data_IF_497576711092
#
_entry.id   IF_497576711092
#
_cell.length_a   1.000
_cell.length_b   1.000
_cell.length_c   1.000
_cell.angle_alpha   90.00
_cell.angle_beta   90.00
_cell.angle_gamma   90.00
#
_symmetry.space_group_name_H-M   'P 1'
#
loop_
_entity.id
_entity.type
_entity.pdbx_description
1 polymer ?
#
# COMPACT_ATOMS: atom_id res chain seq x y z
N UNK A 1 46.87 -42.24 -2.38
CA UNK A 1 47.08 -40.53 -1.43
C UNK A 1 45.82 -39.83 -1.76
N UNK A 2 45.05 -40.10 -0.72
CA UNK A 2 44.09 -39.29 -0.46
C UNK A 2 44.24 -37.61 0.01
N UNK A 3 43.40 -36.48 -1.43
CA UNK A 3 42.72 -35.70 -0.64
C UNK A 3 42.01 -35.42 -0.58
N UNK A 4 41.36 -35.41 1.11
CA UNK A 4 40.62 -34.85 1.54
C UNK A 4 40.13 -33.94 1.08
N UNK A 5 38.72 -33.63 0.79
CA UNK A 5 37.75 -32.04 0.59
C UNK A 5 37.36 -31.58 1.96
N UNK A 6 37.65 -30.40 2.48
CA UNK A 6 36.82 -29.58 3.52
C UNK A 6 35.23 -29.96 3.70
N UNK A 7 34.81 -30.43 4.50
CA UNK A 7 33.28 -30.57 4.84
C UNK A 7 32.53 -29.24 4.99
N UNK A 8 31.55 -28.88 4.28
CA UNK A 8 30.71 -27.93 3.92
C UNK A 8 29.88 -28.13 5.19
N UNK A 9 29.93 -27.06 6.24
CA UNK A 9 29.50 -27.21 7.76
C UNK A 9 28.01 -26.92 7.24
N UNK A 10 26.74 -26.91 6.66
CA UNK A 10 26.10 -26.98 6.84
C UNK A 10 25.38 -26.79 8.36
N UNK A 11 25.31 -25.95 9.03
CA UNK A 11 24.39 -25.69 9.98
C UNK A 11 22.64 -25.97 9.83
N UNK A 12 22.53 -26.99 9.81
CA UNK A 12 21.70 -27.43 9.93
C UNK A 12 20.58 -27.24 11.20
N UNK A 13 20.21 -26.29 11.74
CA UNK A 13 19.82 -26.09 12.90
C UNK A 13 18.36 -25.60 12.05
N UNK A 14 17.60 -26.69 12.04
CA UNK A 14 16.09 -26.43 11.24
C UNK A 14 15.27 -25.59 12.40
N UNK A 15 15.17 -24.65 12.21
CA UNK A 15 15.03 -23.60 13.25
C UNK A 15 13.24 -24.25 12.54
N UNK A 16 12.34 -24.51 13.79
CA UNK A 16 10.77 -25.01 13.75
C UNK A 16 10.06 -23.42 13.93
N UNK A 17 8.74 -24.26 12.24
CA UNK A 17 8.31 -22.78 11.42
C UNK A 17 7.36 -23.11 12.52
N UNK A 18 6.88 -21.66 12.92
CA UNK A 18 5.60 -21.32 13.61
C UNK A 18 4.35 -20.87 12.70
N UNK A 19 3.99 -21.93 13.25
CA UNK A 19 2.28 -22.05 12.02
C UNK A 19 1.03 -20.87 13.13
N UNK A 20 0.64 -19.74 12.74
CA UNK A 20 -0.69 -19.06 13.53
C UNK A 20 -1.79 -19.32 12.38
N UNK A 21 -3.02 -19.68 12.91
CA UNK A 21 -4.45 -19.42 12.28
C UNK A 21 -5.41 -17.85 13.18
N UNK A 22 -5.32 -17.63 12.22
CA UNK A 22 -6.22 -16.22 12.31
C UNK A 22 -5.63 -15.33 12.80
N UNK A 23 -4.21 -15.27 13.09
CA UNK A 23 -3.30 -14.21 13.83
C UNK A 23 -2.76 -14.85 15.31
N UNK A 24 -1.24 -13.81 15.30
CA UNK A 24 -0.68 -14.21 16.43
C UNK A 24 -1.10 -13.76 17.18
N UNK A 25 -1.08 -14.21 18.67
CA UNK A 25 -1.23 -13.74 20.24
C UNK A 25 -0.05 -13.31 20.58
N UNK A 26 -0.37 -11.90 21.34
CA UNK A 26 0.87 -11.02 21.64
C UNK A 26 1.75 -11.35 22.30
N UNK A 27 1.43 -11.79 23.69
CA UNK A 27 2.35 -13.08 24.45
C UNK A 27 3.44 -13.95 24.03
N UNK A 28 2.91 -14.21 22.43
CA UNK A 28 4.10 -15.10 21.99
C UNK A 28 4.94 -13.93 21.51
N UNK A 29 6.23 -14.90 21.89
CA UNK A 29 8.01 -14.54 21.41
C UNK A 29 8.44 -14.85 20.42
N UNK A 30 8.28 -14.29 18.96
CA UNK A 30 9.62 -14.89 18.05
C UNK A 30 10.66 -15.06 17.89
N UNK A 31 11.37 -15.78 17.90
CA UNK A 31 12.77 -16.10 18.61
C UNK A 31 13.37 -15.43 17.24
N UNK A 32 14.60 -14.69 17.76
CA UNK A 32 15.96 -13.88 16.55
C UNK A 32 15.67 -14.97 15.28
N UNK A 33 15.82 -14.97 14.05
CA UNK A 33 15.68 -15.22 13.12
C UNK A 33 14.77 -16.58 12.64
N UNK A 34 13.54 -16.55 13.61
CA UNK A 34 12.44 -17.30 13.51
C UNK A 34 11.47 -17.25 12.37
N UNK A 35 11.23 -18.15 11.82
CA UNK A 35 10.66 -18.64 10.60
C UNK A 35 8.76 -18.49 11.43
N UNK A 36 7.78 -17.83 10.68
CA UNK A 36 6.47 -17.79 10.94
C UNK A 36 5.91 -17.91 9.69
N UNK A 37 4.70 -18.79 9.98
CA UNK A 37 3.84 -18.83 8.59
C UNK A 37 2.00 -18.31 9.20
N UNK A 38 1.36 -16.86 8.79
CA UNK A 38 0.57 -16.94 9.18
C UNK A 38 -0.69 -17.53 8.09
N UNK A 39 -2.02 -18.32 8.93
CA UNK A 39 -2.74 -18.45 7.70
C UNK A 39 -3.80 -17.27 7.99
N UNK A 40 -4.15 -16.91 7.14
CA UNK A 40 -5.28 -15.84 7.63
C UNK A 40 -6.29 -16.14 7.00
N UNK A 41 -7.66 -16.03 8.09
CA UNK A 41 -9.00 -16.74 8.38
C UNK A 41 -9.87 -15.83 6.71
N UNK A 42 -9.66 -14.25 6.81
CA UNK A 42 -10.07 -12.99 6.12
C UNK A 42 -9.44 -11.75 6.36
N UNK A 43 -8.73 -11.47 5.01
CA UNK A 43 -8.27 -10.16 4.78
C UNK A 43 -9.02 -9.16 4.50
N UNK A 44 -10.23 -9.58 4.23
CA UNK A 44 -11.05 -7.96 4.01
C UNK A 44 -11.95 -7.80 4.91
N UNK A 45 -12.66 -8.40 6.10
CA UNK A 45 -12.90 -8.07 7.22
C UNK A 45 -13.56 -6.56 7.57
N UNK A 46 -14.22 -6.31 7.70
CA UNK A 46 -14.68 -4.23 7.98
C UNK A 46 -14.41 -3.61 6.45
N UNK A 47 -13.73 -2.81 6.69
CA UNK A 47 -12.69 -1.67 5.39
C UNK A 47 -12.08 -2.36 5.11
N UNK A 48 -11.21 -3.15 5.26
CA UNK A 48 -9.84 -3.77 4.39
C UNK A 48 -10.27 -4.34 3.41
N UNK A 49 -11.12 -4.26 3.19
CA UNK A 49 -11.82 -5.40 1.40
C UNK A 49 -12.09 -3.92 1.09
N UNK A 50 -12.53 -2.56 1.28
CA UNK A 50 -12.99 -1.39 0.26
C UNK A 50 -12.43 -1.06 -1.16
N UNK A 51 -10.70 -1.79 -1.41
CA UNK A 51 -10.25 -1.27 -2.65
C UNK A 51 -8.86 -2.24 -2.80
N UNK A 52 -9.03 -2.56 -3.93
CA UNK A 52 -8.00 -3.68 -4.15
C UNK A 52 -6.64 -2.35 -4.36
N UNK A 53 -5.68 -3.24 -3.80
CA UNK A 53 -4.43 -2.20 -3.51
C UNK A 53 -3.17 -3.45 -3.73
N UNK A 54 -1.88 -3.51 -4.74
CA UNK A 54 -1.31 -4.17 -4.86
C UNK A 54 -0.64 -4.24 -2.94
N UNK A 55 0.37 -5.56 -2.79
CA UNK A 55 1.54 -5.69 -1.80
C UNK A 55 0.95 -4.76 -0.61
N UNK A 56 -0.44 -5.30 -0.47
CA UNK A 56 -0.99 -4.83 0.93
C UNK A 56 -0.97 -5.27 2.18
N UNK A 57 -0.15 -4.86 3.39
CA UNK A 57 0.06 -5.63 4.34
C UNK A 57 -1.11 -6.82 4.65
N UNK A 58 -0.75 -7.99 5.48
CA UNK A 58 -1.52 -8.70 5.51
C UNK A 58 -1.75 -8.41 7.23
N UNK A 59 -3.71 -7.90 7.67
CA UNK A 59 -3.55 -7.40 8.81
C UNK A 59 -3.34 -7.90 10.31
N UNK A 60 -3.24 -9.36 9.99
CA UNK A 60 -2.54 -10.26 10.96
C UNK A 60 -1.21 -9.33 12.18
N UNK A 61 -0.60 -9.35 10.91
CA UNK A 61 1.17 -9.10 11.45
C UNK A 61 1.46 -7.55 12.28
N UNK A 62 0.42 -6.57 11.50
CA UNK A 62 0.63 -5.61 11.98
C UNK A 62 -0.51 -5.60 13.47
N UNK A 63 -1.13 -5.65 13.31
CA UNK A 63 -2.11 -6.54 15.17
C UNK A 63 -1.29 -6.94 15.61
N UNK A 64 -0.19 -7.93 15.61
CA UNK A 64 0.36 -8.65 16.71
C UNK A 64 1.44 -7.76 16.93
N UNK A 65 1.97 -6.88 15.94
CA UNK A 65 3.08 -5.99 16.47
C UNK A 65 2.64 -4.48 17.39
N UNK A 66 1.41 -4.47 16.71
CA UNK A 66 0.63 -3.27 18.07
C UNK A 66 0.41 -4.16 18.84
N UNK A 67 -0.28 -4.94 19.28
CA UNK A 67 -0.59 -5.19 20.43
C UNK A 67 0.40 -5.83 21.68
N UNK A 68 1.46 -6.29 20.61
CA UNK A 68 2.87 -6.30 21.46
C UNK A 68 3.57 -5.49 22.02
N UNK A 69 3.84 -4.25 21.22
CA UNK A 69 4.91 -3.22 21.14
C UNK A 69 3.89 -2.06 21.85
N UNK A 70 3.27 -2.27 21.59
CA UNK A 70 2.20 -0.83 22.50
C UNK A 70 0.94 -1.06 23.32
N UNK A 71 0.55 0.20 23.95
CA UNK A 71 -0.99 -0.19 25.20
C UNK A 71 -1.97 0.66 24.15
N UNK A 72 -2.90 0.59 24.85
CA UNK A 72 -4.30 1.47 24.53
C UNK A 72 -4.12 3.45 24.63
N UNK A 73 -4.44 3.63 23.71
CA UNK A 73 -4.07 5.62 23.78
C UNK A 73 -2.93 5.53 23.14
N UNK A 74 -1.83 5.15 22.88
CA UNK A 74 -0.23 4.99 21.91
C UNK A 74 -0.42 5.73 21.00
N UNK A 75 0.41 6.39 20.28
CA UNK A 75 0.13 6.73 18.89
C UNK A 75 1.34 6.06 17.82
N UNK A 76 0.67 5.15 16.58
CA UNK A 76 0.97 4.33 15.73
C UNK A 76 1.47 5.15 14.21
N UNK A 77 1.92 4.82 13.29
CA UNK A 77 3.11 5.49 12.25
C UNK A 77 3.07 4.63 11.19
N UNK A 78 2.47 4.71 10.47
CA UNK A 78 2.82 3.75 9.30
C UNK A 78 3.05 4.95 8.17
N UNK A 79 4.78 4.88 8.23
CA UNK A 79 5.16 6.42 7.21
C UNK A 79 4.70 5.89 5.66
N UNK A 80 4.61 5.01 5.55
CA UNK A 80 4.23 4.37 3.97
C UNK A 80 2.70 4.19 3.77
N UNK A 81 1.82 4.46 4.33
CA UNK A 81 0.70 3.41 4.86
C UNK A 81 -0.10 3.25 3.45
N UNK A 82 0.09 3.37 2.47
CA UNK A 82 -0.71 2.46 1.25
C UNK A 82 -2.22 2.63 1.23
N UNK A 83 -2.44 1.48 1.42
CA UNK A 83 -4.64 1.28 1.87
C UNK A 83 -4.60 1.47 3.09
N UNK A 84 -3.91 1.94 4.04
CA UNK A 84 -4.14 2.22 5.55
C UNK A 84 -4.47 0.87 6.29
N UNK A 85 -4.19 0.04 6.08
CA UNK A 85 -3.84 -1.22 6.90
C UNK A 85 -3.48 -1.59 8.38
N UNK A 86 -2.17 -0.55 8.43
CA UNK A 86 -1.28 -0.02 9.63
C UNK A 86 -2.15 0.74 10.49
N UNK A 87 -2.76 1.54 9.96
CA UNK A 87 -3.68 2.45 10.77
C UNK A 87 -5.03 2.32 11.15
N UNK A 88 -5.68 1.35 9.81
CA UNK A 88 -6.99 0.67 10.35
C UNK A 88 -6.96 -0.30 11.99
N UNK A 89 -5.60 -0.91 11.81
CA UNK A 89 -5.59 -2.06 12.86
C UNK A 89 -5.08 -1.17 13.94
N UNK A 90 -4.49 0.14 13.85
CA UNK A 90 -4.02 0.63 14.88
C UNK A 90 -5.53 1.44 15.51
N UNK A 91 -6.63 1.79 15.01
CA UNK A 91 -7.77 1.79 15.52
C UNK A 91 -8.65 1.40 16.11
N UNK A 92 -8.70 0.04 15.42
CA UNK A 92 -9.47 -1.18 15.87
C UNK A 92 -8.93 -1.91 17.27
N UNK A 93 -7.21 -1.33 17.68
CA UNK A 93 -6.93 -1.83 18.61
C UNK A 93 -6.83 -0.97 19.91
N UNK A 94 -8.03 -0.20 19.77
CA UNK A 94 -7.46 1.28 20.58
C UNK A 94 -6.24 2.00 20.84
N UNK A 95 -5.36 2.33 18.92
CA UNK A 95 -4.72 3.20 19.19
C UNK A 95 -5.17 4.70 18.45
N UNK A 96 -3.79 5.60 18.44
CA UNK A 96 -4.30 6.87 17.64
C UNK A 96 -3.19 6.24 16.41
N UNK A 97 -3.99 6.21 15.00
CA UNK A 97 -3.31 5.66 13.95
C UNK A 97 -2.84 7.40 13.35
N UNK A 98 -1.77 7.02 12.51
CA UNK A 98 -0.89 7.89 11.92
C UNK A 98 -0.64 7.49 10.52
N UNK A 99 -1.12 7.90 8.67
CA UNK A 99 -0.52 7.22 8.40
C UNK A 99 -0.22 8.37 7.51
N UNK A 100 0.97 8.37 6.71
CA UNK A 100 1.40 8.95 5.57
C UNK A 100 1.39 8.34 4.18
N UNK A 101 1.50 9.05 3.16
CA UNK A 101 1.87 8.25 1.78
C UNK A 101 1.77 9.63 0.80
N UNK A 102 2.73 9.83 -0.22
CA UNK A 102 2.62 10.62 -1.61
C UNK A 102 2.02 10.05 -2.17
N UNK A 103 1.09 8.99 -2.50
CA UNK A 103 0.42 8.33 -3.35
C UNK A 103 -1.60 9.13 -3.35
N UNK A 104 -1.94 9.98 -4.18
CA UNK A 104 -3.02 10.51 -3.76
C UNK A 104 -4.23 9.50 -3.42
N UNK A 105 -4.20 8.32 -4.50
CA UNK A 105 -5.26 7.56 -3.97
C UNK A 105 -5.14 6.68 -2.47
N UNK A 106 -3.95 5.88 -2.86
CA UNK A 106 -3.47 5.72 -1.35
C UNK A 106 -4.13 6.14 -0.22
N UNK A 107 -4.03 7.53 0.05
CA UNK A 107 -4.50 8.34 0.54
C UNK A 107 -5.87 8.31 0.89
N UNK A 108 -6.48 8.24 0.27
CA UNK A 108 -8.18 8.50 -0.66
C UNK A 108 -8.54 7.10 0.28
N UNK A 109 -8.42 6.08 -0.33
CA UNK A 109 -8.28 4.44 0.46
C UNK A 109 -8.20 4.57 1.85
N UNK A 110 -7.12 4.99 2.30
CA UNK A 110 -6.81 5.17 4.05
C UNK A 110 -7.91 5.87 4.56
N UNK A 111 -7.87 6.94 4.12
CA UNK A 111 -9.30 8.05 4.78
C UNK A 111 -10.45 7.25 4.89
N UNK A 112 -10.70 6.35 3.57
CA UNK A 112 -12.06 6.33 3.45
C UNK A 112 -12.37 5.00 4.49
N UNK A 113 -11.18 4.02 4.16
CA UNK A 113 -11.50 2.79 5.14
C UNK A 113 -11.16 3.24 6.38
N UNK A 114 -10.74 4.51 6.85
CA UNK A 114 -10.67 4.39 8.61
C UNK A 114 -11.45 5.52 8.99
N UNK A 115 -12.15 6.11 8.34
CA UNK A 115 -13.58 7.18 8.78
C UNK A 115 -14.64 6.18 8.94
N UNK A 116 -15.35 5.67 10.28
CA UNK A 116 -17.00 5.02 10.01
C UNK A 116 -18.11 6.02 9.88
N UNK A 117 -18.61 5.84 8.91
CA UNK A 117 -20.22 6.44 8.31
C UNK A 117 -21.22 6.19 9.34
N UNK A 118 -21.84 6.82 9.73
CA UNK A 118 -23.50 6.50 9.73
C UNK A 118 -24.06 5.55 9.40
N UNK A 119 -24.55 4.35 9.99
CA UNK A 119 -25.23 3.08 9.39
C UNK A 119 -26.46 3.51 8.44
N UNK A 120 -27.49 4.99 8.92
CA UNK A 120 -28.49 5.32 8.45
C UNK A 120 -28.02 6.17 7.51
N UNK A 121 -27.52 6.96 7.80
CA UNK A 121 -27.16 7.91 6.62
C UNK A 121 -26.55 7.74 5.23
N UNK A 122 -25.72 6.28 5.55
CA UNK A 122 -25.34 5.36 4.27
C UNK A 122 -25.59 5.03 3.58
N UNK A 123 -26.94 4.12 3.89
CA UNK A 123 -27.61 3.36 3.60
C UNK A 123 -28.57 4.42 2.36
N UNK A 124 -29.37 5.53 3.26
CA UNK A 124 -29.95 6.28 2.64
C UNK A 124 -29.43 7.10 1.51
N UNK A 125 -28.13 7.72 2.04
CA UNK A 125 -27.19 8.32 0.79
C UNK A 125 -26.95 7.18 -0.50
N UNK A 126 -26.65 5.99 -0.06
CA UNK A 126 -27.05 5.01 -1.54
C UNK A 126 -28.05 4.93 -2.09
N UNK A 127 -28.94 4.80 -1.80
CA UNK A 127 -30.24 4.68 -2.38
C UNK A 127 -30.74 5.68 -3.46
N UNK A 128 -30.64 7.08 -2.72
CA UNK A 128 -30.32 8.13 -3.40
C UNK A 128 -29.46 8.27 -4.38
N UNK A 129 -28.57 8.02 -4.45
CA UNK A 129 -27.60 8.32 -5.23
C UNK A 129 -27.92 6.79 -6.19
N UNK A 130 -28.06 5.80 -6.23
CA UNK A 130 -28.58 5.06 -7.51
C UNK A 130 -29.72 5.46 -7.95
N UNK A 131 -30.39 5.97 -7.37
CA UNK A 131 -32.04 6.36 -7.87
C UNK A 131 -31.21 7.67 -8.81
N UNK A 132 -30.57 8.56 -8.90
CA UNK A 132 -30.51 9.81 -9.50
C UNK A 132 -29.99 9.15 -10.96
N UNK A 133 -28.21 8.21 -10.67
CA UNK A 133 -28.10 7.48 -11.51
C UNK A 133 -28.98 7.12 -12.64
N UNK A 134 -30.18 6.55 -11.80
CA UNK A 134 -30.77 5.66 -13.07
C UNK A 134 -31.85 6.72 -13.66
N UNK A 135 -32.13 7.77 -13.50
CA UNK A 135 -33.06 9.01 -13.71
C UNK A 135 -31.87 9.38 -14.71
N UNK A 136 -30.97 9.78 -14.50
CA UNK A 136 -30.00 10.60 -15.69
C UNK A 136 -29.62 9.93 -16.98
N UNK A 137 -29.40 8.28 -16.26
CA UNK A 137 -28.92 7.00 -17.42
C UNK A 137 -30.09 7.09 -18.36
N UNK A 138 -31.45 7.50 -17.74
CA UNK A 138 -33.15 7.22 -18.73
C UNK A 138 -32.97 8.50 -19.66
N UNK A 139 -32.32 9.53 -19.75
CA UNK A 139 -32.40 10.87 -20.36
C UNK A 139 -31.95 10.57 -21.20
N UNK A 140 -32.18 10.35 -23.01
CA UNK A 140 -31.85 10.05 -23.65
C UNK A 140 -30.83 11.64 -24.22
N UNK A 141 -30.58 12.75 -23.96
CA UNK A 141 -30.18 13.69 -24.53
C UNK A 141 -28.96 14.46 -23.14
N UNK A 142 -28.67 13.42 -22.04
CA UNK A 142 -28.53 13.63 -20.53
C UNK A 142 -26.97 13.67 -21.48
N UNK A 143 -25.92 14.44 -21.37
CA UNK A 143 -24.40 14.26 -22.00
C UNK A 143 -23.92 14.78 -20.67
N UNK A 144 -23.37 13.87 -19.81
CA UNK A 144 -22.45 14.30 -18.26
C UNK A 144 -21.12 14.57 -18.89
N UNK A 145 -20.33 15.03 -18.28
CA UNK A 145 -18.87 15.79 -18.16
C UNK A 145 -18.00 14.92 -18.41
N UNK A 146 -17.54 14.48 -19.06
CA UNK A 146 -16.70 13.19 -19.22
C UNK A 146 -14.76 14.30 -19.25
N UNK A 147 -13.97 13.68 -18.23
CA UNK A 147 -12.97 13.81 -18.34
C UNK A 147 -11.92 13.73 -18.89
N UNK A 148 -11.46 14.79 -19.04
CA UNK A 148 -10.09 14.85 -19.96
C UNK A 148 -9.25 13.88 -19.21
N UNK A 149 -8.44 12.72 -20.55
CA UNK A 149 -7.11 12.39 -19.79
C UNK A 149 -6.66 11.61 -21.15
N UNK A 150 -5.13 11.31 -21.78
CA UNK A 150 -4.57 10.80 -22.71
C UNK A 150 -5.10 9.50 -23.06
N UNK A 151 -5.48 9.51 -24.12
CA UNK A 151 -6.05 8.09 -24.67
C UNK A 151 -6.96 7.15 -23.92
N UNK A 152 -7.94 8.18 -23.23
CA UNK A 152 -9.23 7.55 -22.48
C UNK A 152 -10.37 7.05 -23.89
N UNK A 153 -10.31 7.17 -25.00
CA UNK A 153 -10.61 5.74 -25.72
C UNK A 153 -10.22 4.68 -26.34
N UNK A 154 -8.80 4.79 -25.78
CA UNK A 154 -8.49 3.05 -25.86
C UNK A 154 -8.67 2.61 -24.59
N UNK A 155 -9.00 2.98 -23.41
CA UNK A 155 -8.94 2.70 -22.25
C UNK A 155 -10.38 1.88 -21.85
N UNK A 156 -11.53 2.65 -22.54
CA UNK A 156 -12.82 2.96 -22.42
C UNK A 156 -13.85 2.84 -23.58
N UNK A 157 -14.74 2.43 -23.70
CA UNK A 157 -15.95 2.43 -24.42
C UNK A 157 -16.84 3.28 -24.52
N UNK A 158 -16.99 4.33 -25.57
CA UNK A 158 -17.86 5.46 -25.11
C UNK A 158 -19.11 5.09 -24.62
N UNK A 159 -19.97 4.12 -23.91
CA UNK A 159 -20.83 3.90 -23.53
C UNK A 159 -20.34 3.76 -22.12
N UNK A 160 -19.27 3.22 -21.72
CA UNK A 160 -18.64 2.79 -20.39
C UNK A 160 -18.20 4.56 -19.67
N UNK A 161 -17.35 5.48 -20.98
CA UNK A 161 -17.33 6.67 -20.43
C UNK A 161 -18.23 7.66 -20.07
N UNK A 162 -19.72 6.97 -20.76
CA UNK A 162 -21.18 7.99 -20.35
C UNK A 162 -21.29 7.49 -18.74
N UNK A 163 -21.33 6.50 -18.67
CA UNK A 163 -21.83 5.60 -17.11
C UNK A 163 -20.83 5.79 -16.63
N UNK A 164 -20.07 6.10 -16.67
CA UNK A 164 -18.90 6.46 -14.98
C UNK A 164 -19.04 7.67 -15.41
N UNK A 165 -19.54 8.48 -16.39
CA UNK A 165 -19.14 9.99 -15.95
C UNK A 165 -20.83 10.61 -14.83
N UNK A 166 -21.99 9.82 -15.75
CA UNK A 166 -23.06 9.95 -15.02
C UNK A 166 -22.80 9.39 -13.36
N UNK A 167 -22.04 8.40 -13.07
CA UNK A 167 -21.94 8.18 -11.59
C UNK A 167 -21.30 9.44 -11.07
N UNK A 168 -20.15 9.77 -11.81
CA UNK A 168 -19.46 10.97 -11.07
C UNK A 168 -20.10 12.39 -10.76
N UNK A 169 -20.93 12.29 -11.89
CA UNK A 169 -21.80 14.05 -11.44
C UNK A 169 -22.68 13.63 -10.42
N UNK A 170 -23.30 12.53 -10.48
CA UNK A 170 -24.29 11.94 -9.47
C UNK A 170 -23.84 11.80 -8.06
N UNK A 171 -22.58 11.47 -7.74
CA UNK A 171 -21.84 12.17 -6.41
C UNK A 171 -21.64 13.13 -6.09
N UNK A 172 -20.99 14.15 -7.40
CA UNK A 172 -20.58 15.84 -7.39
C UNK A 172 -22.01 16.25 -6.67
N UNK A 173 -23.18 16.40 -7.85
CA UNK A 173 -24.41 16.79 -7.37
C UNK A 173 -25.45 16.69 -5.85
N UNK A 174 -25.11 15.45 -5.59
CA UNK A 174 -26.25 14.85 -4.32
C UNK A 174 -24.64 15.17 -3.04
N UNK A 175 -23.36 14.87 -2.94
CA UNK A 175 -22.40 14.83 -1.92
C UNK A 175 -21.58 16.55 -1.86
N UNK A 176 -21.51 17.01 -3.12
CA UNK A 176 -20.74 18.62 -3.10
C UNK A 176 -20.67 19.14 -1.71
N UNK A 177 -19.99 19.88 -1.55
CA UNK A 177 -19.55 20.30 0.03
C UNK A 177 -20.29 22.09 -0.17
N UNK A 178 -21.77 22.20 -0.24
CA UNK A 178 -22.31 23.40 -0.46
C UNK A 178 -22.65 23.93 1.11
N UNK A 179 -22.44 22.83 2.02
CA UNK A 179 -21.85 23.61 3.31
C UNK A 179 -20.78 22.81 4.06
N UNK A 180 -20.17 23.36 5.13
CA UNK A 180 -19.03 22.84 6.15
C UNK A 180 -19.70 21.39 6.41
N UNK A 181 -20.34 20.55 5.79
CA UNK A 181 -20.64 19.11 6.60
C UNK A 181 -20.02 18.17 6.05
N UNK A 182 -19.10 17.84 7.44
CA UNK A 182 -18.15 16.19 7.22
C UNK A 182 -18.81 15.29 6.51
N UNK A 183 -19.90 15.02 7.29
CA UNK A 183 -20.40 13.78 6.72
C UNK A 183 -20.91 14.09 5.32
N UNK A 184 -21.31 14.89 4.05
CA UNK A 184 -21.12 14.76 3.02
C UNK A 184 -20.06 14.67 2.57
N UNK A 185 -18.74 15.20 2.48
CA UNK A 185 -17.42 14.75 2.77
C UNK A 185 -16.96 13.62 2.43
N UNK A 186 -17.29 12.47 3.88
CA UNK A 186 -17.35 11.51 3.88
C UNK A 186 -17.42 10.55 2.82
N UNK A 187 -18.73 10.81 2.96
CA UNK A 187 -19.89 10.14 2.25
C UNK A 187 -19.44 10.79 0.29
N UNK A 188 -19.41 11.35 0.09
CA UNK A 188 -18.28 11.95 -1.40
C UNK A 188 -17.12 10.65 -1.39
N UNK A 189 -16.44 10.99 -0.63
CA UNK A 189 -14.92 10.33 -0.53
C UNK A 189 -15.42 8.67 -0.70
N UNK A 190 -16.10 8.08 0.46
CA UNK A 190 -16.71 6.72 -0.09
C UNK A 190 -16.97 6.17 -1.36
N UNK A 191 -17.83 7.08 -1.68
CA UNK A 191 -18.89 6.89 -3.20
C UNK A 191 -17.28 7.02 -4.57
N UNK A 192 -16.86 7.59 -3.86
CA UNK A 192 -15.49 7.96 -5.46
C UNK A 192 -14.75 6.65 -4.75
N UNK A 193 -14.17 5.90 -3.78
CA UNK A 193 -13.71 4.85 -3.91
C UNK A 193 -14.52 3.87 -4.31
N UNK A 194 -15.40 3.73 -3.83
CA UNK A 194 -16.59 2.53 -5.02
C UNK A 194 -16.35 2.73 -6.23
N UNK A 195 -16.42 4.03 -6.80
CA UNK A 195 -16.46 4.21 -8.09
C UNK A 195 -15.19 3.93 -8.43
N UNK A 196 -13.89 4.33 -8.04
CA UNK A 196 -12.69 3.87 -8.27
C UNK A 196 -12.16 2.28 -8.40
N UNK A 197 -12.69 1.75 -7.28
CA UNK A 197 -12.76 0.06 -6.93
C UNK A 197 -13.18 -0.71 -8.69
N UNK A 198 -14.25 0.23 -9.57
CA UNK A 198 -14.94 -0.96 -10.63
C UNK A 198 -14.21 -0.38 -12.11
N UNK A 199 -13.43 0.90 -11.98
CA UNK A 199 -12.63 1.87 -13.31
C UNK A 199 -12.35 0.49 -13.80
N UNK A 200 -10.95 -0.11 -13.27
CA UNK A 200 -10.21 -1.22 -14.04
C UNK A 200 -11.10 -2.20 -14.67
N UNK A 201 -11.82 -2.74 -13.85
CA UNK A 201 -12.97 -3.88 -14.04
C UNK A 201 -13.48 -3.48 -15.29
N UNK A 202 -14.20 -2.48 -15.36
CA UNK A 202 -15.28 -1.71 -16.91
C UNK A 202 -14.27 -1.35 -17.60
N UNK A 203 -12.90 -1.10 -17.89
CA UNK A 203 -12.38 -0.80 -18.51
C UNK A 203 -11.43 -1.59 -19.57
N UNK A 204 -10.93 -1.81 -20.97
CA UNK A 204 -9.96 -2.10 -21.69
C UNK A 204 -8.55 -2.80 -20.87
N UNK A 205 -8.14 -2.86 -20.01
CA UNK A 205 -7.15 -3.00 -19.01
C UNK A 205 -6.94 -4.12 -19.11
N UNK A 206 -5.96 -5.12 -19.28
CA UNK A 206 -5.41 -6.87 -18.55
C UNK A 206 -5.96 -6.81 -17.39
N UNK A 207 -6.77 -8.10 -17.01
CA UNK A 207 -7.17 -8.14 -15.60
C UNK A 207 -6.20 -8.76 -14.60
N UNK A 208 -5.02 -9.51 -15.79
CA UNK A 208 -4.06 -10.41 -14.86
C UNK A 208 -3.17 -9.57 -15.03
N UNK A 209 -2.96 -8.47 -15.00
CA UNK A 209 -1.82 -7.43 -15.15
C UNK A 209 -1.98 -6.77 -13.72
N UNK A 210 -0.67 -6.38 -12.33
CA UNK A 210 -0.52 -5.45 -11.79
C UNK A 210 -0.77 -4.22 -12.70
N UNK A 211 0.20 -4.33 -13.37
CA UNK A 211 -0.16 -2.50 -13.96
C UNK A 211 -0.69 -2.53 -14.85
N UNK A 212 -1.76 -1.34 -15.13
CA UNK A 212 -2.39 -1.11 -16.04
C UNK A 212 -1.73 -1.20 -17.52
N UNK A 213 -2.35 -2.12 -18.20
CA UNK A 213 -1.86 -1.89 -19.60
C UNK A 213 -2.80 -2.35 -20.62
N UNK A 214 -2.82 -2.30 -21.97
CA UNK A 214 -3.61 -2.86 -22.73
C UNK A 214 -2.99 -3.72 -23.17
N UNK A 215 -3.65 -4.93 -23.87
CA UNK A 215 -2.91 -5.87 -24.78
C UNK A 215 -4.37 -6.89 -25.54
N UNK A 216 -3.57 -6.13 -27.13
CA UNK A 216 -4.53 -6.22 -28.37
C UNK A 216 -5.02 -7.86 -28.39
N UNK A 217 -4.41 -9.19 -27.42
CA UNK A 217 -5.04 -10.37 -27.34
C UNK A 217 -6.29 -10.27 -26.24
N UNK A 218 -6.69 -9.11 -25.45
CA UNK A 218 -7.39 -9.69 -24.30
C UNK A 218 -8.29 -8.77 -24.22
N UNK A 219 -9.56 -9.10 -24.92
CA UNK A 219 -10.93 -8.59 -25.01
C UNK A 219 -11.95 -8.89 -24.11
N UNK A 220 -12.61 -7.82 -23.21
CA UNK A 220 -13.08 -8.27 -22.03
C UNK A 220 -14.56 -7.78 -23.05
N UNK A 221 -15.32 -8.56 -22.32
CA UNK A 221 -16.66 -8.77 -22.85
C UNK A 221 -17.92 -7.52 -21.83
N UNK A 222 -17.85 -6.04 -22.22
CA UNK A 222 -18.46 -5.40 -21.40
C UNK A 222 -19.73 -4.98 -22.32
N UNK A 223 -20.52 -4.76 -21.88
CA UNK A 223 -22.03 -4.74 -22.66
C UNK A 223 -22.44 -2.48 -22.01
N UNK A 224 -23.28 -2.46 -22.71
CA UNK A 224 -24.20 -1.26 -21.95
C UNK A 224 -24.48 -1.13 -20.65
N UNK A 225 -24.67 -0.61 -19.85
CA UNK A 225 -24.91 -0.93 -18.69
C UNK A 225 -24.15 -1.33 -17.55
N UNK A 226 -23.02 -2.24 -18.14
CA UNK A 226 -22.38 -2.98 -16.93
C UNK A 226 -21.58 -1.73 -15.60
N UNK A 227 -21.56 -0.68 -16.12
CA UNK A 227 -20.94 -0.35 -15.11
C UNK A 227 -22.04 0.53 -14.23
N UNK A 228 -22.62 0.95 -14.38
CA UNK A 228 -23.64 1.03 -13.87
C UNK A 228 -24.34 0.05 -12.43
N UNK A 229 -24.73 -1.30 -13.40
CA UNK A 229 -25.16 -2.47 -12.31
C UNK A 229 -23.44 -2.87 -11.45
N UNK A 230 -22.38 -2.76 -12.16
CA UNK A 230 -21.21 -3.04 -11.65
C UNK A 230 -20.87 -2.22 -10.03
N UNK A 231 -21.37 -0.81 -10.52
CA UNK A 231 -20.73 0.08 -9.28
C UNK A 231 -22.50 -0.48 -8.18
N UNK A 232 -23.54 0.07 -8.42
CA UNK A 232 -24.16 -0.25 -7.62
C UNK A 232 -24.37 -1.69 -6.56
N UNK A 233 -23.84 -3.06 -7.53
CA UNK A 233 -23.53 -3.93 -6.63
C UNK A 233 -22.55 -3.80 -5.67
N UNK A 234 -21.42 -2.79 -6.36
CA UNK A 234 -20.28 -2.68 -5.27
C UNK A 234 -20.60 -1.55 -4.01
N UNK A 235 -21.21 -0.82 -4.76
CA UNK A 235 -21.43 0.02 -3.49
C UNK A 235 -22.43 0.01 -2.07
N UNK A 236 -23.95 -0.73 -2.21
CA UNK A 236 -24.35 -2.18 -1.68
C UNK A 236 -23.22 -2.90 -0.74
N UNK A 237 -22.82 -3.50 -1.55
CA UNK A 237 -21.83 -4.52 -0.32
C UNK A 237 -20.67 -3.64 0.22
N UNK A 238 -20.27 -2.54 -0.20
CA UNK A 238 -19.18 -1.68 0.12
C UNK A 238 -19.99 -1.41 1.76
N UNK A 239 -21.54 -1.20 1.44
CA UNK A 239 -22.24 -0.36 2.45
C UNK A 239 -22.30 -1.41 3.98
N UNK A 240 -22.44 -2.11 3.27
CA UNK A 240 -22.53 -3.41 4.49
C UNK A 240 -21.33 -3.42 5.33
N UNK A 241 -20.42 -3.71 4.87
CA UNK A 241 -18.90 -3.64 5.35
C UNK A 241 -18.74 -2.46 5.99
N UNK A 242 -19.28 -0.74 5.57
CA UNK A 242 -18.67 -0.07 6.27
C UNK A 242 -19.91 0.08 7.82
N UNK A 243 -20.91 -0.29 7.45
CA UNK A 243 -22.11 -0.39 8.38
C UNK A 243 -21.39 -1.50 9.72
N UNK A 244 -20.81 -2.88 9.11
CA UNK A 244 -19.77 -3.76 10.16
C UNK A 244 -18.41 -2.70 11.05
N UNK A 245 -18.49 -1.94 10.15
CA UNK A 245 -16.97 -0.97 10.61
C UNK A 245 -18.02 0.22 11.90
N UNK A 246 -18.92 0.41 11.41
CA UNK A 246 -19.10 2.38 12.20
C UNK A 246 -19.91 1.35 13.47
N UNK A 247 -20.64 0.03 13.09
CA UNK A 247 -21.10 -0.26 14.61
C UNK A 247 -19.82 -0.74 15.45
N UNK A 248 -18.94 -1.06 15.04
CA UNK A 248 -17.32 -1.83 15.84
C UNK A 248 -16.64 -0.38 16.35
N UNK A 249 -16.26 0.17 15.62
CA UNK A 249 -16.18 1.81 16.12
C UNK A 249 -16.84 2.09 17.32
N UNK A 250 -18.37 2.23 17.61
CA UNK A 250 -18.65 2.88 18.42
C UNK A 250 -18.04 1.79 20.12
N UNK A 251 -17.14 0.79 20.20
CA UNK A 251 -17.03 0.32 20.68
C UNK A 251 -15.49 0.99 21.54
N UNK A 252 -14.79 1.60 20.44
CA UNK A 252 -13.38 2.22 20.28
C UNK A 252 -13.41 3.52 21.25
N UNK A 253 -12.73 3.47 22.24
CA UNK A 253 -12.36 4.66 23.26
C UNK A 253 -11.42 5.77 22.51
N UNK A 254 -10.27 5.04 21.60
CA UNK A 254 -9.13 6.13 21.02
C UNK A 254 -9.35 4.99 19.61
N UNK A 255 -10.02 6.59 18.44
CA UNK A 255 -10.10 6.22 17.46
C UNK A 255 -10.10 7.20 16.66
N UNK A 256 -8.76 8.31 17.19
CA UNK A 256 -8.51 9.23 16.30
C UNK A 256 -7.30 8.55 15.45
N UNK A 257 -8.05 8.98 13.96
CA UNK A 257 -6.58 8.61 13.12
C UNK A 257 -6.23 9.97 11.85
N UNK A 258 -5.09 10.27 11.83
CA UNK A 258 -4.97 11.48 11.04
C UNK A 258 -4.05 11.00 10.32
N UNK A 259 -4.27 11.69 8.52
CA UNK A 259 -3.65 11.20 7.42
C UNK A 259 -3.07 12.70 7.11
N UNK A 260 -1.78 13.18 7.62
CA UNK A 260 -1.57 14.21 6.82
C UNK A 260 -0.77 14.67 6.00
N UNK A 261 -0.80 15.69 5.41
CA UNK A 261 0.46 15.94 3.89
C UNK A 261 1.61 15.64 4.42
N UNK A 262 2.70 14.91 3.80
CA UNK A 262 3.99 14.81 4.65
C UNK A 262 4.65 13.63 3.14
N UNK A 263 5.70 13.05 3.52
CA UNK A 263 6.30 11.97 2.84
C UNK A 263 7.00 11.42 3.71
N UNK A 264 7.84 10.03 3.67
CA UNK A 264 8.11 9.38 4.56
C UNK A 264 9.90 10.07 5.21
N UNK A 265 10.23 10.49 4.09
CA UNK A 265 11.62 11.10 4.12
C UNK A 265 11.65 12.32 4.78
N UNK A 266 10.20 13.17 5.25
CA UNK A 266 9.87 14.42 5.65
C UNK A 266 8.52 14.37 6.40
N UNK A 267 8.30 14.04 7.68
CA UNK A 267 6.68 13.78 8.08
C UNK A 267 6.61 15.02 8.48
N UNK A 268 7.43 15.98 8.45
CA UNK A 268 6.73 16.89 9.54
C UNK A 268 6.17 17.04 11.21
N UNK A 269 6.36 15.77 11.18
CA UNK A 269 5.83 15.57 12.73
C UNK A 269 6.54 15.89 13.73
N UNK A 270 6.48 16.58 14.87
CA UNK A 270 7.39 16.63 16.24
C UNK A 270 8.49 15.53 16.76
N UNK A 271 9.29 15.76 16.92
CA UNK A 271 10.33 14.78 17.33
C UNK A 271 9.68 14.02 18.65
N UNK A 272 10.43 12.71 18.79
CA UNK A 272 9.71 11.81 19.99
C UNK A 272 8.46 11.83 19.91
N UNK A 273 7.72 11.69 19.08
CA UNK A 273 6.04 12.23 19.50
C UNK A 273 5.48 10.77 19.27
N UNK A 274 5.85 9.82 18.86
CA UNK A 274 5.00 8.36 17.91
C UNK A 274 6.17 7.54 18.72
N UNK A 275 5.10 6.43 19.33
CA UNK A 275 5.31 5.48 19.96
C UNK A 275 5.69 4.30 19.73
N UNK A 276 5.21 3.49 18.72
CA UNK A 276 5.66 3.00 17.94
C UNK A 276 5.57 3.50 15.94
N UNK A 277 6.51 2.95 15.29
CA UNK A 277 6.32 2.82 13.91
C UNK A 277 6.11 1.35 13.30
N UNK A 278 5.35 0.69 11.95
CA UNK A 278 5.19 0.12 11.13
C UNK A 278 4.98 0.48 10.00
N UNK A 279 5.39 0.02 9.37
CA UNK A 279 5.68 -0.21 7.74
C UNK A 279 6.38 -1.34 6.98
N UNK A 280 5.82 -1.44 6.22
CA UNK A 280 6.37 -1.91 4.62
C UNK A 280 6.57 -0.89 3.59
N UNK A 281 7.81 -0.70 3.39
CA UNK A 281 8.22 0.04 2.33
C UNK A 281 8.38 -0.40 0.92
N UNK A 282 7.75 0.07 -0.20
CA UNK A 282 7.95 -0.05 -1.50
C UNK A 282 9.54 -0.97 -1.85
N UNK A 283 8.89 -2.21 -2.25
CA UNK A 283 10.42 -2.88 -2.66
C UNK A 283 11.25 -2.66 -4.09
N UNK A 284 12.42 -2.65 -4.07
CA UNK A 284 13.10 -2.34 -5.27
C UNK A 284 12.36 -3.45 -6.22
N UNK A 285 12.08 -2.93 -7.60
CA UNK A 285 11.32 -2.90 -8.66
C UNK A 285 10.00 -4.13 -8.57
N UNK A 286 9.59 -3.64 -7.36
CA UNK A 286 8.05 -4.63 -7.57
C UNK A 286 6.64 -4.00 -7.76
N UNK A 287 6.56 -2.90 -7.64
CA UNK A 287 4.92 -2.05 -8.11
C UNK A 287 5.30 -1.08 -8.22
N UNK A 288 5.17 -0.72 -9.80
CA UNK A 288 5.02 0.94 -10.14
C UNK A 288 3.25 1.11 -9.68
N UNK A 289 3.48 1.40 -8.46
CA UNK A 289 2.17 1.86 -7.71
C UNK A 289 1.19 2.98 -9.02
N UNK A 290 2.04 4.11 -9.06
CA UNK A 290 1.30 5.26 -10.09
C UNK A 290 0.82 4.44 -11.40
N UNK A 291 1.28 3.51 -11.78
CA UNK A 291 1.01 3.17 -13.39
C UNK A 291 -0.08 2.40 -12.99
N UNK A 292 0.09 1.51 -11.71
CA UNK A 292 -1.36 0.31 -11.17
C UNK A 292 -2.56 1.43 -11.16
N UNK A 293 -2.68 2.39 -10.79
CA UNK A 293 -3.86 3.20 -10.04
C UNK A 293 -3.85 4.18 -11.65
N UNK A 294 -3.06 4.35 -12.49
CA UNK A 294 -3.13 5.42 -13.31
C UNK A 294 -5.02 5.72 -13.80
N UNK A 295 -5.28 5.00 -14.13
CA UNK A 295 -6.96 5.20 -14.37
C UNK A 295 -8.08 5.69 -13.68
N UNK A 296 -7.87 4.86 -12.66
CA UNK A 296 -8.29 5.54 -11.21
C UNK A 296 -8.29 6.85 -11.17
N UNK A 297 -6.46 7.10 -10.72
CA UNK A 297 -6.10 9.03 -10.59
C UNK A 297 -6.55 9.53 -11.65
N UNK A 298 -6.72 9.33 -13.28
CA UNK A 298 -7.03 10.03 -14.13
C UNK A 298 -8.94 10.47 -13.65
N UNK A 299 -9.48 9.59 -13.82
CA UNK A 299 -10.65 9.36 -13.46
C UNK A 299 -10.86 10.59 -12.54
N UNK A 300 -10.85 10.41 -11.48
CA UNK A 300 -10.40 10.83 -10.16
C UNK A 300 -10.77 12.44 -10.09
N UNK A 301 -9.15 12.79 -10.98
CA UNK A 301 -8.52 14.05 -10.83
C UNK A 301 -7.51 13.83 -9.91
N UNK A 302 -7.09 13.50 -9.58
CA UNK A 302 -6.09 13.11 -8.37
C UNK A 302 -4.21 13.79 -9.32
N UNK A 303 -4.18 13.53 -9.99
CA UNK A 303 -2.66 13.76 -10.31
C UNK A 303 -2.65 15.35 -10.42
N UNK A 304 -3.66 16.56 -10.20
CA UNK A 304 -3.30 17.92 -10.43
C UNK A 304 -2.97 17.67 -11.88
N UNK A 305 -2.38 19.10 -12.05
CA UNK A 305 -1.77 19.86 -13.39
C UNK A 305 -0.80 19.28 -14.30
N UNK A 306 0.17 18.17 -13.65
CA UNK A 306 1.47 17.51 -13.36
C UNK A 306 1.01 16.11 -13.98
N UNK A 307 2.23 15.90 -15.17
CA UNK A 307 2.02 14.22 -15.72
C UNK A 307 2.32 13.10 -15.24
N UNK A 308 2.02 12.04 -14.91
CA UNK A 308 2.23 10.97 -13.84
C UNK A 308 3.26 10.30 -13.74
N UNK A 309 4.49 10.89 -15.02
CA UNK A 309 5.99 10.49 -14.75
C UNK A 309 6.50 11.71 -13.89
N UNK A 310 5.97 12.98 -13.27
CA UNK A 310 6.44 13.86 -12.45
C UNK A 310 5.95 13.02 -11.12
N UNK A 311 4.80 12.64 -10.26
CA UNK A 311 4.99 11.82 -9.53
C UNK A 311 5.53 10.57 -9.87
N UNK A 312 5.96 9.59 -10.11
CA UNK A 312 6.26 8.28 -10.31
C UNK A 312 7.84 8.94 -9.84
N UNK A 313 8.73 10.37 -9.97
CA UNK A 313 9.58 10.35 -9.80
C UNK A 313 9.99 10.37 -8.29
N UNK A 314 8.94 10.49 -7.23
CA UNK A 314 8.84 11.24 -6.11
C UNK A 314 8.81 9.64 -4.51
N UNK A 315 8.58 8.48 -5.66
CA UNK A 315 8.51 7.62 -5.02
C UNK A 315 9.66 7.02 -4.46
N UNK A 316 10.11 6.28 -3.41
CA UNK A 316 11.27 4.92 -3.21
C UNK A 316 10.86 4.36 -4.39
N UNK A 317 12.16 4.02 -4.46
CA UNK A 317 12.22 2.71 -5.12
C UNK A 317 11.90 3.42 -6.99
N UNK A 318 11.51 3.88 -7.03
CA UNK A 318 11.19 4.91 -8.54
C UNK A 318 12.22 4.19 -9.89
N UNK A 319 11.79 3.47 -10.61
CA UNK A 319 12.46 2.70 -12.42
C UNK A 319 12.77 4.88 -12.59
N UNK A 320 12.19 5.34 -12.44
CA UNK A 320 12.05 6.62 -13.63
C UNK A 320 13.32 7.88 -13.10
N UNK A 321 14.67 7.06 -13.84
CA UNK A 321 15.81 7.58 -13.49
C UNK A 321 16.33 7.94 -15.08
N UNK A 322 16.86 8.98 -15.10
CA UNK A 322 17.38 9.81 -16.43
C UNK A 322 19.07 9.03 -16.68
N UNK A 323 19.33 9.21 -18.04
CA UNK A 323 20.92 8.31 -18.14
C UNK A 323 22.10 9.18 -17.28
N UNK A 324 21.77 10.50 -17.28
CA UNK A 324 23.20 11.19 -16.49
C UNK A 324 23.43 11.04 -15.14
N UNK A 325 22.01 10.42 -14.43
CA UNK A 325 22.08 9.88 -13.39
C UNK A 325 22.80 8.48 -13.25
N UNK A 326 23.00 8.04 -13.96
CA UNK A 326 23.66 6.61 -13.99
C UNK A 326 25.04 6.34 -14.72
N UNK A 327 25.40 7.19 -15.50
CA UNK A 327 26.66 7.52 -16.05
C UNK A 327 27.99 7.20 -15.36
N UNK A 328 27.91 7.04 -14.20
CA UNK A 328 28.83 7.04 -13.20
C UNK A 328 28.75 5.66 -11.97
N UNK A 329 29.25 5.06 -11.62
CA UNK A 329 29.37 4.06 -10.26
C UNK A 329 29.16 5.15 -9.36
N UNK A 330 27.53 4.39 -8.35
CA UNK A 330 27.59 5.10 -6.97
C UNK A 330 27.74 4.43 -6.30
N UNK A 331 28.94 4.42 -5.14
CA UNK A 331 28.91 4.13 -3.68
C UNK A 331 28.11 4.44 -2.45
N UNK A 332 27.77 3.58 -2.00
CA UNK A 332 27.27 4.31 -0.37
C UNK A 332 28.09 4.74 0.53
N UNK A 333 29.08 3.46 0.84
CA UNK A 333 29.98 3.77 1.90
C UNK A 333 29.78 2.62 2.75
N UNK A 334 28.65 1.89 2.55
CA UNK A 334 28.04 0.73 3.27
C UNK A 334 28.94 -0.84 3.07
N UNK A 335 29.52 -1.76 4.18
CA UNK A 335 29.57 -3.11 3.49
C UNK A 335 29.07 -3.57 2.49
N UNK A 336 28.18 -3.92 3.07
CA UNK A 336 26.91 -4.90 3.00
C UNK A 336 26.18 -4.22 1.30
N UNK A 337 26.17 -3.35 0.88
CA UNK A 337 25.96 -2.57 -0.54
C UNK A 337 26.70 -2.67 -1.54
N UNK A 338 27.85 -1.87 -1.32
CA UNK A 338 28.64 -1.32 -2.04
C UNK A 338 29.26 -2.57 -3.33
N UNK A 339 29.89 -3.44 -2.24
CA UNK A 339 29.98 -4.81 -3.55
C UNK A 339 28.91 -5.06 -4.19
N UNK A 340 27.78 -5.09 -3.56
CA UNK A 340 26.58 -5.46 -5.01
C UNK A 340 25.88 -4.04 -5.60
N UNK A 341 26.21 -3.26 -5.54
CA UNK A 341 26.36 -2.11 -6.64
C UNK A 341 27.54 -2.21 -7.77
N UNK A 342 28.19 -2.51 -7.24
CA UNK A 342 29.61 -2.62 -8.35
C UNK A 342 29.00 -4.15 -9.51
N UNK A 343 28.76 -4.88 -8.87
CA UNK A 343 28.33 -6.26 -9.52
C UNK A 343 26.96 -6.08 -10.26
N UNK A 344 26.01 -5.39 -9.89
CA UNK A 344 25.04 -4.64 -10.78
C UNK A 344 25.65 -3.88 -11.78
N UNK A 345 26.22 -2.62 -11.51
CA UNK A 345 26.66 -1.78 -12.49
C UNK A 345 27.57 -2.43 -13.58
N UNK A 346 28.34 -3.37 -13.58
CA UNK A 346 28.90 -4.18 -14.77
C UNK A 346 28.04 -4.71 -16.05
N UNK A 347 26.88 -5.24 -14.94
CA UNK A 347 26.18 -5.78 -15.80
C UNK A 347 24.58 -4.90 -16.34
N UNK A 348 24.21 -4.11 -15.59
CA UNK A 348 23.34 -2.79 -15.67
C UNK A 348 23.58 -1.58 -15.29
N UNK A 349 24.15 0.00 -15.90
CA UNK A 349 24.59 0.63 -15.13
C UNK A 349 23.14 1.16 -14.33
N UNK A 350 22.38 1.21 -14.88
CA UNK A 350 20.78 2.01 -14.62
C UNK A 350 20.31 1.10 -13.41
N UNK A 351 20.54 -0.36 -13.54
CA UNK A 351 19.73 -0.81 -12.24
C UNK A 351 20.47 -0.82 -10.74
N UNK A 352 22.20 -0.70 -11.28
CA UNK A 352 23.46 -0.57 -10.02
C UNK A 352 22.59 1.14 -9.09
N UNK A 353 22.11 2.21 -10.07
CA UNK A 353 21.50 3.42 -10.06
C UNK A 353 20.34 3.36 -8.98
N UNK A 354 19.24 2.61 -9.48
CA UNK A 354 18.01 2.27 -9.07
C UNK A 354 18.15 2.22 -7.67
N UNK A 355 19.15 0.91 -7.28
CA UNK A 355 19.17 0.12 -6.55
C UNK A 355 20.03 1.36 -5.40
N UNK A 356 20.95 1.82 -5.58
CA UNK A 356 21.61 3.07 -4.41
C UNK A 356 20.73 4.05 -4.45
N UNK A 357 19.95 4.22 -4.82
CA UNK A 357 18.76 5.64 -5.00
C UNK A 357 18.14 5.03 -4.19
N UNK A 358 17.27 3.38 -4.19
CA UNK A 358 17.01 3.08 -3.01
C UNK A 358 16.94 3.56 -1.93
N UNK A 359 18.32 2.72 -1.54
CA UNK A 359 18.97 2.52 -0.32
C UNK A 359 19.19 4.16 0.71
N UNK A 360 19.80 5.38 -0.80
CA UNK A 360 19.75 6.44 0.08
C UNK A 360 18.52 7.54 0.41
N UNK A 361 17.28 6.69 -0.27
CA UNK A 361 15.95 7.08 0.36
C UNK A 361 15.70 6.68 1.20
N UNK A 362 15.70 4.94 1.73
CA UNK A 362 15.63 4.50 3.06
C UNK A 362 16.35 5.23 3.71
N UNK A 363 17.94 5.52 4.02
CA UNK A 363 18.97 5.86 4.85
C UNK A 363 18.53 6.81 5.34
N UNK A 364 17.60 7.92 4.77
CA UNK A 364 17.15 9.42 4.87
C UNK A 364 15.38 9.18 5.60
N UNK A 365 15.32 8.28 4.52
CA UNK A 365 14.12 7.84 5.99
C UNK A 365 14.02 7.01 7.41
N UNK A 366 15.16 6.49 7.57
CA UNK A 366 15.49 5.95 9.02
C UNK A 366 15.75 6.82 10.12
N UNK A 367 16.33 7.76 9.05
CA UNK A 367 17.03 9.44 9.76
C UNK A 367 15.74 10.07 10.26
N UNK A 368 14.56 10.22 9.39
CA UNK A 368 13.69 10.96 10.02
C UNK A 368 12.79 9.80 11.02
N UNK A 369 11.91 8.75 10.81
CA UNK A 369 12.15 7.58 11.65
C UNK A 369 12.89 7.95 13.10
N UNK A 370 14.26 7.99 13.54
CA UNK A 370 14.51 7.99 14.16
C UNK A 370 14.72 8.88 15.37
N UNK A 371 14.23 10.52 14.34
CA UNK A 371 14.11 11.63 14.79
C UNK A 371 12.65 11.76 15.33
N UNK A 372 11.63 10.79 15.07
CA UNK A 372 10.31 11.63 15.30
C UNK A 372 9.72 10.24 16.55
N UNK A 373 10.49 8.98 16.34
CA UNK A 373 10.36 7.77 17.60
C UNK A 373 10.79 8.23 18.73
N UNK A 374 10.17 8.13 19.98
CA UNK A 374 10.04 8.50 21.22
C UNK A 374 11.47 7.43 21.67
N UNK A 375 12.14 8.09 23.05
CA UNK A 375 13.43 7.08 23.37
C UNK A 375 12.83 5.91 23.70
N UNK A 376 12.70 4.64 23.32
CA UNK A 376 12.41 3.21 24.12
C UNK A 376 11.01 2.74 23.11
N UNK A 377 10.84 3.76 22.50
CA UNK A 377 10.11 3.35 20.97
C UNK A 377 10.69 2.43 20.05
N UNK A 378 9.88 1.89 19.48
CA UNK A 378 10.13 0.52 18.30
C UNK A 378 9.73 0.79 16.85
N UNK A 379 10.47 0.57 15.71
CA UNK A 379 10.52 0.80 14.40
C UNK A 379 10.61 -0.60 13.68
N UNK A 380 9.29 -1.40 13.68
CA UNK A 380 9.12 -2.84 12.83
C UNK A 380 8.72 -2.32 11.32
N UNK A 381 9.58 -2.71 10.62
CA UNK A 381 10.20 -3.03 8.87
C UNK A 381 9.79 -4.62 8.49
N UNK A 382 8.82 -4.56 7.95
CA UNK A 382 8.45 -5.48 6.66
C UNK A 382 9.26 -5.44 5.30
N UNK A 383 10.42 -6.31 4.68
CA UNK A 383 10.81 -5.57 3.90
C UNK A 383 11.19 -7.34 3.41
N UNK A 384 11.46 -7.34 1.58
CA UNK A 384 11.54 -8.59 1.19
C UNK A 384 12.96 -8.28 0.86
N UNK A 385 13.71 -9.28 -0.01
CA UNK A 385 14.84 -9.53 -0.63
C UNK A 385 14.67 -9.83 -2.17
N UNK A 386 15.29 -9.22 -2.69
CA UNK A 386 15.36 -8.58 -4.20
C UNK A 386 16.74 -9.78 -4.91
N UNK A 387 16.21 -10.49 -6.08
CA UNK A 387 17.16 -10.39 -7.17
C UNK A 387 17.20 -9.59 -8.41
N UNK A 388 18.40 -8.80 -8.21
CA UNK A 388 18.65 -7.65 -9.33
C UNK A 388 19.89 -8.22 -10.65
N UNK A 389 19.56 -8.78 -11.63
CA UNK A 389 20.32 -8.81 -12.52
C UNK A 389 20.86 -10.11 -12.35
N UNK A 390 20.46 -11.17 -11.61
CA UNK A 390 21.14 -12.00 -11.06
C UNK A 390 21.97 -11.97 -9.43
N UNK A 391 21.86 -10.81 -9.22
CA UNK A 391 22.44 -10.55 -8.15
C UNK A 391 21.34 -10.37 -6.15
N UNK A 392 21.50 -11.24 -5.81
CA UNK A 392 20.91 -11.10 -4.37
C UNK A 392 21.22 -9.63 -4.24
N UNK A 393 20.26 -8.88 -3.53
CA UNK A 393 20.00 -7.63 -2.65
C UNK A 393 19.84 -7.87 -1.76
N UNK A 394 20.31 -8.08 -0.22
CA UNK A 394 20.05 -8.92 1.00
C UNK A 394 19.28 -7.30 1.70
N UNK A 395 18.18 -6.75 1.22
CA UNK A 395 17.54 -5.59 2.06
C UNK A 395 17.34 -5.75 3.31
N UNK A 396 17.57 -6.92 3.76
CA UNK A 396 16.87 -7.20 5.20
C UNK A 396 18.31 -6.65 6.18
N UNK A 397 19.57 -7.14 5.20
CA UNK A 397 20.87 -6.80 6.15
C UNK A 397 21.07 -5.43 5.73
N UNK A 398 20.92 -5.01 4.92
CA UNK A 398 21.48 -3.82 4.06
C UNK A 398 21.07 -2.31 5.19
N UNK A 399 19.35 -2.79 5.46
CA UNK A 399 18.85 -1.87 6.28
C UNK A 399 18.94 -1.93 7.88
N UNK A 400 19.38 -3.12 8.21
CA UNK A 400 19.78 -3.16 9.47
C UNK A 400 21.17 -2.61 10.11
N UNK A 401 22.26 -2.81 8.55
CA UNK A 401 23.77 -2.16 8.80
C UNK A 401 23.74 -0.93 9.21
N UNK A 402 22.68 0.05 7.96
CA UNK A 402 22.32 1.36 8.24
C UNK A 402 21.67 1.93 9.11
N UNK A 403 20.63 0.95 9.83
CA UNK A 403 19.91 1.60 11.06
C UNK A 403 20.82 1.22 12.14
N UNK A 404 21.66 0.48 12.66
CA UNK A 404 23.04 0.51 13.53
C UNK A 404 23.59 1.29 13.24
N UNK A 405 24.73 1.13 12.33
CA UNK A 405 26.08 1.95 12.13
C UNK A 405 25.89 3.29 12.49
N UNK A 406 24.87 3.95 11.75
CA UNK A 406 25.00 5.06 11.01
C UNK A 406 23.74 6.17 11.78
N UNK A 407 22.93 5.66 12.26
CA UNK A 407 21.17 6.21 12.76
C UNK A 407 21.36 6.20 14.24
N UNK A 408 21.75 5.07 15.07
CA UNK A 408 21.60 4.78 16.38
C UNK A 408 20.97 3.56 16.92
N UNK A 409 19.99 3.53 15.46
CA UNK A 409 19.52 2.16 15.85
C UNK A 409 19.61 1.25 16.68
N UNK A 410 19.30 0.28 17.73
CA UNK A 410 19.62 -0.86 18.57
C UNK A 410 18.50 -1.90 17.54
N UNK A 411 19.50 -2.94 17.39
CA UNK A 411 18.27 -4.56 16.36
C UNK A 411 18.14 -4.66 17.79
N UNK A 412 16.70 -5.15 18.19
CA UNK A 412 16.14 -5.96 18.68
C UNK A 412 15.74 -7.60 18.76
N UNK A 413 15.12 -7.34 17.56
CA UNK A 413 14.65 -8.34 16.81
C UNK A 413 14.75 -8.86 15.15
N UNK A 414 14.98 -9.83 15.05
CA UNK A 414 14.72 -10.12 13.25
C UNK A 414 14.40 -11.64 13.23
N UNK A 415 12.89 -11.43 12.11
CA UNK A 415 12.43 -13.09 12.04
C UNK A 415 12.16 -12.93 10.37
N UNK A 416 11.62 -14.03 9.78
CA UNK A 416 10.77 -14.19 8.88
C UNK A 416 9.65 -14.43 8.65
N UNK A 417 8.78 -13.97 7.91
CA UNK A 417 7.21 -14.24 7.57
C UNK A 417 7.05 -14.56 6.35
N UNK A 418 6.36 -15.74 6.24
CA UNK A 418 6.37 -16.56 5.03
C UNK A 418 5.10 -16.34 4.15
N UNK A 419 4.85 -16.34 3.14
CA UNK A 419 3.83 -16.09 2.07
C UNK A 419 2.90 -16.95 1.52
N UNK A 420 1.53 -17.20 1.91
CA UNK A 420 1.42 -18.44 1.33
C UNK A 420 0.68 -18.61 -0.03
N UNK A 421 0.10 -17.49 -0.53
CA UNK A 421 -0.47 -17.13 -1.76
C UNK A 421 0.36 -15.71 -2.39
N UNK A 422 1.05 -16.17 -4.09
CA UNK A 422 1.20 -15.43 -4.53
C UNK A 422 0.16 -14.96 -5.60
N UNK A 423 -0.44 -13.97 -5.88
CA UNK A 423 -1.48 -14.11 -6.94
C UNK A 423 -1.17 -13.87 -8.15
N UNK A 424 -0.01 -13.89 -8.34
CA UNK A 424 0.15 -13.74 -9.98
C UNK A 424 0.69 -15.27 -10.50
N UNK A 425 0.60 -16.17 -10.84
CA UNK A 425 0.35 -17.78 -11.43
C UNK A 425 1.48 -18.37 -12.48
N UNK A 426 1.83 -17.42 -12.33
CA UNK A 426 3.50 -17.35 -13.31
C UNK A 426 4.89 -17.42 -12.88
N UNK A 427 4.97 -18.96 -12.82
CA UNK A 427 6.25 -19.39 -12.45
C UNK A 427 7.23 -18.45 -12.46
N UNK A 428 7.99 -17.50 -11.84
CA UNK A 428 8.86 -16.94 -12.02
C UNK A 428 10.38 -17.41 -10.77
N UNK A 429 11.18 -17.33 -11.22
CA UNK A 429 12.34 -18.22 -10.89
C UNK A 429 12.69 -17.49 -9.16
N UNK A 430 12.56 -16.23 -9.95
CA UNK A 430 12.73 -14.89 -8.36
C UNK A 430 12.19 -14.80 -7.48
N UNK A 431 11.49 -15.31 -7.36
CA UNK A 431 10.16 -15.35 -6.44
C UNK A 431 10.34 -14.84 -4.99
N UNK A 432 10.31 -13.96 -4.30
CA UNK A 432 10.31 -13.80 -2.76
C UNK A 432 9.03 -14.81 -2.12
N UNK A 433 9.70 -15.52 -1.12
CA UNK A 433 9.48 -16.46 -0.36
C UNK A 433 8.61 -16.41 0.95
N UNK A 434 8.61 -14.50 1.12
CA UNK A 434 8.40 -14.36 2.51
C UNK A 434 9.28 -12.63 2.29
N UNK A 435 8.77 -12.28 3.80
CA UNK A 435 9.68 -10.92 4.59
C UNK A 435 10.46 -11.00 5.26
N UNK A 436 11.35 -10.26 5.06
CA UNK A 436 12.24 -10.21 7.04
C UNK A 436 10.81 -9.26 7.95
N UNK A 437 11.01 -9.17 8.82
CA UNK A 437 10.43 -8.28 10.21
C UNK A 437 11.28 -7.85 10.80
N UNK A 438 11.90 -6.59 10.44
CA UNK A 438 13.09 -6.33 11.41
C UNK A 438 12.27 -5.03 12.36
N UNK A 439 12.94 -5.50 13.90
CA UNK A 439 12.11 -4.97 14.82
C UNK A 439 13.65 -4.23 15.42
N UNK A 440 13.40 -2.50 15.28
CA UNK A 440 14.38 -1.56 15.47
C UNK A 440 13.97 -0.82 16.91
N UNK A 441 14.74 -0.62 17.60
CA UNK A 441 14.79 0.02 19.20
C UNK A 441 15.64 1.43 19.25
N UNK A 442 14.85 2.89 19.24
CA UNK A 442 15.36 3.49 19.34
C UNK A 442 15.77 4.15 21.50
#
# INVERSE_FOLDING_TARGET
MNTSTPNDIHDDSSQELLEFEGGINPSIDIPEGGEILIISNDQSYLTHGIHKFPAKFFPELPRYLIQKYSVAGETILDPMCGSGTVVLEAMLNNRIGIGIDIDPIARLIAKVKTTPIDSGFLINSARDLVEQIHELDSLPDYQPSIPEFHYRENWFRPFVLRELAIITESIDSLFSPKQNDTMFHDISDFCRIVLSSIIRDVSNADPHCTRTVLRKKVVKNIRPGDALTKFSETLFRQCDSMCDFFDTSKALTFKDVRLPDGNALKTRLDSDAIDLIITSPPYINAVDYPRTHQLEMYWLGLLGDGPLSRLKRTYIGTETVYKEEYEHLRLSGFESLDPVLEEIYEKDPRRSFIVFKFFEDMKSQLEEMYRILRPGGRYCIAIGNNQIRGVEVRSDRILAEMAASEIGFEMENTFFSKLIRHFIRIPRPERMLGEWILILRK
#
